data_IF_603926020368
#
_entry.id   IF_603926020368
#
_cell.length_a   1.000
_cell.length_b   1.000
_cell.length_c   1.000
_cell.angle_alpha   90.00
_cell.angle_beta   90.00
_cell.angle_gamma   90.00
#
_symmetry.space_group_name_H-M   'P 1'
#
loop_
_entity.id
_entity.type
_entity.pdbx_description
1 polymer ?
#
# COMPACT_ATOMS: atom_id res chain seq x y z
N UNK A 1 26.71 43.98 -6.91
CA UNK A 1 25.49 43.51 -6.84
C UNK A 1 26.00 42.22 -7.66
N UNK A 2 26.15 41.32 -6.81
CA UNK A 2 26.16 39.47 -7.30
C UNK A 2 25.57 38.55 -6.76
N UNK A 3 24.29 38.20 -7.34
CA UNK A 3 23.44 37.21 -6.70
C UNK A 3 24.00 35.73 -7.48
N UNK A 4 24.42 34.58 -6.49
CA UNK A 4 24.77 33.73 -6.35
C UNK A 4 23.47 32.65 -6.70
N UNK A 5 23.24 32.25 -7.43
CA UNK A 5 21.97 30.93 -7.56
C UNK A 5 22.42 29.89 -7.58
N UNK A 6 22.60 29.29 -6.55
CA UNK A 6 23.10 28.09 -5.71
C UNK A 6 21.74 26.91 -5.95
N UNK A 7 21.96 26.21 -6.94
CA UNK A 7 20.82 25.29 -7.72
C UNK A 7 21.08 24.08 -7.13
N UNK A 8 20.92 23.50 -5.59
CA UNK A 8 20.96 22.26 -5.52
C UNK A 8 19.75 21.10 -5.97
N UNK A 9 20.90 20.34 -6.70
CA UNK A 9 19.94 19.17 -7.33
C UNK A 9 20.14 18.08 -6.83
N UNK A 10 19.01 17.59 -6.03
CA UNK A 10 19.26 16.62 -5.14
C UNK A 10 18.57 15.22 -5.63
N UNK A 11 20.06 14.72 -6.66
CA UNK A 11 20.02 13.40 -7.09
C UNK A 11 19.28 12.07 -6.00
N UNK A 12 17.99 11.75 -5.70
CA UNK A 12 17.58 10.47 -4.94
C UNK A 12 18.08 9.32 -5.63
N UNK A 13 19.57 8.58 -5.55
CA UNK A 13 19.43 7.07 -6.00
C UNK A 13 18.50 6.59 -5.09
N UNK A 14 17.34 5.97 -5.78
CA UNK A 14 16.31 5.09 -5.11
C UNK A 14 17.21 3.51 -5.99
N UNK A 15 18.12 3.09 -5.03
CA UNK A 15 17.65 1.49 -5.54
C UNK A 15 16.43 0.77 -4.89
N UNK A 16 15.74 0.79 -6.26
CA UNK A 16 14.23 -0.06 -5.74
C UNK A 16 15.13 -1.17 -6.55
N UNK A 17 15.63 -2.45 -5.63
CA UNK A 17 15.54 -3.65 -6.15
C UNK A 17 14.18 -4.54 -6.04
N UNK A 18 13.33 -3.62 -6.67
CA UNK A 18 12.04 -4.35 -6.61
C UNK A 18 11.96 -5.78 -7.05
N UNK A 19 11.90 -6.97 -6.03
CA UNK A 19 11.57 -7.98 -5.98
C UNK A 19 9.59 -7.95 -6.94
N UNK A 20 9.82 -8.25 -8.57
CA UNK A 20 8.89 -7.71 -8.79
C UNK A 20 7.30 -7.99 -8.23
N UNK A 21 6.93 -8.27 -7.40
CA UNK A 21 5.44 -8.38 -7.08
C UNK A 21 4.41 -8.33 -8.35
N UNK A 22 3.96 -9.48 -8.85
CA UNK A 22 3.46 -9.36 -9.66
C UNK A 22 1.75 -8.64 -9.98
N UNK A 23 1.49 -8.76 -8.75
CA UNK A 23 0.59 -7.60 -7.89
C UNK A 23 0.86 -6.83 -6.94
N UNK A 24 1.01 -5.89 -6.97
CA UNK A 24 1.16 -4.50 -5.85
C UNK A 24 0.17 -4.05 -5.25
N UNK A 25 -0.09 -4.05 -4.06
CA UNK A 25 -1.49 -3.67 -3.60
C UNK A 25 -0.78 -2.61 -2.46
N UNK A 26 -0.28 -1.19 -2.30
CA UNK A 26 -0.59 -0.07 -1.73
C UNK A 26 -1.65 0.33 -1.05
N UNK A 27 -1.20 0.54 0.39
CA UNK A 27 -2.27 0.77 1.70
C UNK A 27 -1.97 2.49 2.12
N UNK A 28 -2.60 3.65 1.81
CA UNK A 28 -2.27 5.07 2.58
C UNK A 28 -3.42 5.36 3.42
N UNK A 29 -3.15 6.15 4.13
CA UNK A 29 -3.79 7.13 5.11
C UNK A 29 -3.63 7.80 4.77
N UNK A 30 -4.90 8.25 4.56
CA UNK A 30 -4.97 10.26 4.13
C UNK A 30 -6.28 10.74 4.30
N UNK A 31 -6.26 11.81 4.87
CA UNK A 31 -7.33 12.85 5.48
C UNK A 31 -8.47 12.00 6.26
N UNK A 32 -8.26 10.70 6.94
CA UNK A 32 -9.00 10.24 8.15
C UNK A 32 -9.82 8.62 6.94
N UNK A 33 -9.02 8.72 5.92
CA UNK A 33 -9.34 7.60 5.58
C UNK A 33 -8.23 6.95 5.31
N UNK A 34 -8.41 4.83 5.07
CA UNK A 34 -6.87 4.12 4.37
C UNK A 34 -7.73 4.13 2.74
N UNK A 35 -6.99 3.94 1.83
CA UNK A 35 -7.13 3.57 0.65
C UNK A 35 -6.00 2.59 0.21
N UNK A 36 -6.68 1.24 -0.30
CA UNK A 36 -5.89 0.77 -0.64
C UNK A 36 -6.23 0.33 -2.58
N UNK A 37 -4.88 0.66 -2.73
CA UNK A 37 -4.82 0.82 -4.62
C UNK A 37 -3.73 -0.54 -5.06
N UNK A 38 -4.20 -0.91 -6.14
CA UNK A 38 -4.05 -2.48 -6.30
C UNK A 38 -3.69 -2.06 -8.27
N UNK A 39 -2.53 -2.48 -8.46
CA UNK A 39 -2.36 -2.97 -9.78
C UNK A 39 -0.80 -3.76 -9.96
N UNK A 40 -1.60 -4.70 -11.09
CA UNK A 40 -0.52 -5.74 -11.56
C UNK A 40 -0.93 -6.74 -12.98
N UNK A 41 -0.65 -7.88 -12.81
CA UNK A 41 -0.98 -8.98 -13.81
C UNK A 41 -0.28 -10.41 -12.56
N UNK A 42 -1.10 -11.49 -12.91
CA UNK A 42 -0.73 -13.01 -12.65
C UNK A 42 -1.04 -13.72 -13.57
N UNK A 43 0.18 -14.58 -13.11
CA UNK A 43 -0.03 -16.11 -13.38
C UNK A 43 -0.52 -16.57 -12.62
N UNK A 44 -1.89 -17.22 -13.49
CA UNK A 44 -2.72 -18.13 -12.78
C UNK A 44 -2.18 -19.74 -13.52
N UNK A 45 -1.35 -19.83 -14.05
CA UNK A 45 -1.64 -21.18 -14.90
C UNK A 45 -0.32 -21.82 -13.47
N UNK A 46 -1.36 -22.94 -13.55
CA UNK A 46 -0.62 -24.33 -12.42
C UNK A 46 -1.42 -24.42 -11.46
N UNK A 47 -2.44 -23.65 -11.14
CA UNK A 47 -3.40 -22.86 -9.71
C UNK A 47 -5.01 -24.19 -9.94
N UNK A 48 -5.14 -24.54 -11.33
CA UNK A 48 -6.12 -25.37 -11.35
C UNK A 48 -7.49 -24.20 -11.99
N UNK A 49 -8.28 -25.25 -12.33
CA UNK A 49 -9.56 -24.34 -12.83
C UNK A 49 -10.13 -23.46 -11.45
N UNK A 50 -10.77 -22.31 -12.46
CA UNK A 50 -11.69 -21.59 -11.30
C UNK A 50 -12.60 -22.16 -11.41
N UNK A 51 -13.23 -21.75 -9.78
CA UNK A 51 -14.71 -21.81 -9.42
C UNK A 51 -15.49 -20.71 -9.68
N UNK A 52 -16.65 -20.38 -9.89
CA UNK A 52 -17.81 -19.43 -9.56
C UNK A 52 -17.81 -18.70 -8.06
N UNK A 53 -17.45 -17.57 -7.61
CA UNK A 53 -17.57 -17.42 -6.66
C UNK A 53 -18.32 -15.84 -6.34
N UNK A 54 -18.37 -14.67 -5.33
CA UNK A 54 -18.65 -14.14 -5.07
C UNK A 54 -17.71 -12.94 -3.92
N UNK A 55 -17.22 -11.61 -4.14
CA UNK A 55 -16.53 -11.18 -3.29
C UNK A 55 -17.15 -10.05 -2.59
N UNK A 56 -16.66 -9.85 -1.41
CA UNK A 56 -17.23 -8.65 -0.86
C UNK A 56 -16.33 -7.97 -0.20
N UNK A 57 -16.04 -6.04 -0.45
CA UNK A 57 -14.75 -6.11 -0.53
C UNK A 57 -15.07 -5.30 1.46
N UNK A 58 -13.59 -5.74 1.49
CA UNK A 58 -13.12 -5.60 3.01
C UNK A 58 -12.17 -6.41 3.39
N UNK A 59 -11.42 -6.21 4.53
CA UNK A 59 -10.40 -7.28 5.00
C UNK A 59 -10.55 -7.89 6.38
N UNK A 60 -9.69 -8.61 6.53
CA UNK A 60 -9.92 -9.33 8.06
C UNK A 60 -8.55 -9.33 7.98
N UNK A 61 -7.60 -8.57 9.14
CA UNK A 61 -6.42 -8.98 9.16
C UNK A 61 -5.73 -9.99 10.06
N UNK A 62 -6.93 -10.52 10.77
CA UNK A 62 -6.45 -11.72 11.41
C UNK A 62 -6.63 -13.10 10.99
N UNK A 63 -7.10 -12.77 9.84
CA UNK A 63 -7.38 -14.19 9.14
C UNK A 63 -6.77 -14.30 7.82
N UNK A 64 -5.69 -12.97 7.73
CA UNK A 64 -4.72 -12.70 6.26
C UNK A 64 -5.56 -12.19 5.12
N UNK A 65 -7.17 -12.20 5.27
CA UNK A 65 -7.64 -11.92 3.98
C UNK A 65 -7.75 -10.50 3.74
N UNK A 66 -8.12 -10.25 2.21
CA UNK A 66 -8.05 -9.07 1.81
C UNK A 66 -8.76 -9.66 0.47
N UNK A 67 -9.96 -8.44 0.64
CA UNK A 67 -11.07 -8.51 -0.42
C UNK A 67 -11.09 -7.16 -0.76
N UNK A 68 -10.98 -6.84 -1.86
CA UNK A 68 -10.66 -5.71 -3.00
C UNK A 68 -11.53 -5.81 -4.11
N UNK A 69 -12.68 -6.01 -3.87
CA UNK A 69 -14.35 -5.82 -4.58
C UNK A 69 -15.21 -4.85 -3.81
N UNK A 70 -16.35 -4.53 -4.71
CA UNK A 70 -17.34 -3.94 -4.34
C UNK A 70 -18.25 -4.48 -2.96
N UNK A 71 -18.30 -3.23 -1.39
CA UNK A 71 -18.98 -3.93 -0.65
C UNK A 71 -20.51 -4.48 -0.74
N UNK A 72 -20.96 -3.74 -1.93
CA UNK A 72 -21.87 -4.97 -1.91
C UNK A 72 -22.14 -6.45 -3.22
N UNK A 73 -20.78 -6.55 -3.12
CA UNK A 73 -20.36 -7.88 -3.83
C UNK A 73 -20.18 -8.01 -5.47
N UNK A 74 -19.59 -8.69 -5.44
CA UNK A 74 -19.17 -8.61 -7.28
C UNK A 74 -18.90 -10.34 -7.56
N UNK A 75 -19.02 -10.37 -8.71
CA UNK A 75 -18.95 -12.22 -9.32
C UNK A 75 -18.02 -12.07 -9.64
N UNK A 76 -17.38 -13.19 -9.26
CA UNK A 76 -16.00 -13.38 -9.56
C UNK A 76 -15.37 -14.93 -9.49
N UNK A 77 -14.29 -14.96 -10.45
CA UNK A 77 -13.53 -16.33 -10.18
C UNK A 77 -13.07 -16.53 -9.14
N UNK A 78 -12.67 -17.68 -8.27
CA UNK A 78 -12.27 -18.11 -7.05
C UNK A 78 -11.21 -19.35 -7.71
N UNK A 79 -9.86 -19.33 -7.61
CA UNK A 79 -8.70 -19.98 -7.49
C UNK A 79 -8.66 -20.87 -6.39
N UNK A 80 -8.76 -21.42 -5.90
CA UNK A 80 -9.04 -22.77 -4.56
C UNK A 80 -7.43 -23.05 -4.53
N UNK A 81 -6.70 -23.48 -3.25
CA UNK A 81 -5.58 -23.71 -3.12
C UNK A 81 -3.95 -22.81 -4.07
N UNK A 82 -4.38 -21.40 -4.21
CA UNK A 82 -4.21 -20.65 -5.02
C UNK A 82 -2.57 -20.17 -4.30
N UNK A 83 -2.48 -20.67 -3.21
CA UNK A 83 -1.64 -19.43 -2.11
C UNK A 83 -0.73 -20.52 -1.55
N UNK A 84 0.18 -20.48 -1.72
CA UNK A 84 1.42 -21.07 -0.66
C UNK A 84 1.95 -20.90 0.42
N UNK A 85 1.94 -19.46 0.95
CA UNK A 85 2.22 -18.96 1.95
C UNK A 85 1.21 -17.79 2.47
N UNK A 86 -0.04 -18.32 3.44
CA UNK A 86 -0.32 -16.75 4.45
C UNK A 86 0.33 -16.49 4.81
N UNK A 87 -0.10 -15.03 5.01
CA UNK A 87 -0.08 -14.19 6.14
C UNK A 87 -0.98 -13.60 6.88
N UNK A 88 -0.75 -13.32 8.24
CA UNK A 88 -1.62 -12.42 8.77
C UNK A 88 -1.32 -10.66 9.13
N UNK A 89 -1.62 -10.37 8.68
CA UNK A 89 -1.35 -8.62 8.56
C UNK A 89 -2.21 -7.76 9.72
N UNK A 90 -2.50 -8.47 10.58
CA UNK A 90 -2.19 -7.44 11.99
C UNK A 90 -3.86 -8.78 13.01
N UNK A 91 -4.60 -7.64 13.48
CA UNK A 91 -5.39 -8.32 14.68
C UNK A 91 -6.68 -7.41 14.43
N UNK A 92 -7.90 -8.08 14.84
CA UNK A 92 -9.33 -7.75 14.36
C UNK A 92 -9.99 -8.40 13.89
N UNK A 93 -11.46 -8.20 13.87
CA UNK A 93 -12.42 -8.88 12.94
C UNK A 93 -12.45 -8.42 11.33
N UNK A 94 -13.30 -8.81 10.71
CA UNK A 94 -14.42 -8.18 9.02
C UNK A 94 -13.99 -6.84 9.06
N UNK A 95 -13.58 -5.73 8.73
CA UNK A 95 -13.63 -4.26 8.30
C UNK A 95 -14.56 -4.38 7.01
N UNK A 96 -15.63 -4.06 6.73
CA UNK A 96 -15.92 -3.79 5.36
C UNK A 96 -15.98 -2.31 4.41
N UNK A 97 -15.26 -2.59 3.33
CA UNK A 97 -14.89 -0.95 2.29
C UNK A 97 -16.30 -0.41 2.24
N UNK A 98 -16.04 0.73 2.07
CA UNK A 98 -16.68 2.06 1.55
C UNK A 98 -17.10 2.40 0.26
N UNK A 99 -15.78 2.14 -0.29
CA UNK A 99 -16.00 2.85 -1.89
C UNK A 99 -15.15 1.78 -2.91
N UNK A 100 -15.40 1.29 -4.03
CA UNK A 100 -14.65 0.32 -4.60
C UNK A 100 -14.58 1.02 -6.15
N UNK A 101 -13.32 0.89 -6.71
CA UNK A 101 -13.51 1.10 -8.33
C UNK A 101 -12.51 0.05 -8.74
N UNK A 102 -12.66 -0.41 -10.05
CA UNK A 102 -11.68 -1.49 -10.63
C UNK A 102 -12.40 -2.99 -11.12
N UNK A 103 -11.40 -3.27 -11.24
CA UNK A 103 -11.32 -4.97 -11.95
C UNK A 103 -11.19 -6.17 -10.26
N UNK A 104 -11.99 -6.48 -9.80
CA UNK A 104 -11.81 -7.38 -8.31
C UNK A 104 -10.86 -8.26 -7.90
N UNK A 105 -10.62 -8.31 -7.13
CA UNK A 105 -9.28 -9.25 -6.47
C UNK A 105 -9.37 -9.62 -4.95
N UNK A 106 -9.69 -10.80 -5.04
CA UNK A 106 -8.74 -10.81 -3.47
C UNK A 106 -7.92 -12.31 -3.26
N UNK A 107 -7.00 -11.76 -2.19
CA UNK A 107 -6.50 -12.94 -1.50
C UNK A 107 -6.55 -12.86 -0.26
N UNK A 108 -6.92 -14.37 0.08
CA UNK A 108 -6.67 -15.23 1.69
C UNK A 108 -5.46 -15.96 1.75
N UNK A 109 -5.79 -16.75 3.23
CA UNK A 109 -4.81 -17.89 3.37
C UNK A 109 -4.70 -18.91 2.54
N UNK A 110 -5.30 -19.32 1.42
CA UNK A 110 -5.85 -20.16 0.47
C UNK A 110 -6.48 -20.50 -0.98
N UNK A 111 -6.84 -19.17 -1.00
CA UNK A 111 -7.09 -19.04 -2.09
C UNK A 111 -7.22 -17.02 -2.83
N UNK A 112 -7.17 -16.99 -4.24
CA UNK A 112 -7.27 -16.15 -4.84
C UNK A 112 -8.74 -15.77 -5.29
N UNK A 113 -9.11 -14.48 -5.76
CA UNK A 113 -10.52 -14.03 -6.66
C UNK A 113 -10.21 -13.41 -7.55
N UNK A 114 -10.39 -13.55 -8.44
CA UNK A 114 -10.06 -12.70 -9.83
C UNK A 114 -11.52 -12.36 -10.72
N UNK A 115 -10.98 -11.07 -11.05
CA UNK A 115 -12.53 -11.06 -12.45
C UNK A 115 -13.12 -12.10 -13.27
N UNK A 116 -14.37 -12.23 -13.14
CA UNK A 116 -14.72 -13.25 -14.06
C UNK A 116 -14.11 -13.25 -15.68
N UNK A 117 -13.49 -14.34 -16.06
CA UNK A 117 -13.16 -14.52 -17.63
C UNK A 117 -11.70 -13.88 -17.28
N UNK A 118 -11.16 -14.12 -16.12
CA UNK A 118 -9.63 -13.39 -16.19
C UNK A 118 -8.48 -14.00 -16.86
N UNK A 119 -8.13 -13.43 -17.89
CA UNK A 119 -7.16 -13.80 -19.04
C UNK A 119 -5.88 -14.10 -18.07
N UNK A 120 -5.14 -15.14 -18.22
CA UNK A 120 -3.65 -15.58 -17.44
C UNK A 120 -2.69 -14.24 -18.00
N UNK A 121 -2.19 -13.72 -17.28
CA UNK A 121 -1.63 -12.39 -17.53
C UNK A 121 -1.71 -10.76 -17.67
N UNK A 122 -3.19 -10.65 -17.67
CA UNK A 122 -4.02 -9.52 -18.09
C UNK A 122 -3.78 -8.75 -16.99
N UNK A 123 -3.78 -7.55 -17.35
CA UNK A 123 -3.79 -6.19 -16.41
C UNK A 123 -4.64 -6.39 -15.46
N UNK A 124 -4.53 -5.87 -14.25
CA UNK A 124 -5.74 -5.74 -13.55
C UNK A 124 -5.53 -4.13 -12.87
N UNK A 125 -6.48 -3.64 -12.17
CA UNK A 125 -6.21 -2.25 -11.40
C UNK A 125 -7.31 -1.92 -10.34
N UNK A 126 -6.78 -1.32 -9.57
CA UNK A 126 -8.39 -0.79 -8.90
C UNK A 126 -7.97 -0.34 -7.41
N UNK A 127 -9.23 0.03 -6.70
CA UNK A 127 -9.16 0.47 -5.74
C UNK A 127 -10.33 0.50 -4.67
N UNK A 128 -10.04 0.31 -3.31
CA UNK A 128 -10.89 0.10 -2.45
C UNK A 128 -10.92 0.97 -1.43
N UNK A 129 -11.79 1.93 -0.44
CA UNK A 129 -11.27 2.99 0.41
C UNK A 129 -12.22 2.58 1.56
N UNK A 130 -11.28 2.47 2.68
CA UNK A 130 -12.01 2.60 4.01
C UNK A 130 -12.70 4.05 4.40
N UNK A 131 -13.84 4.40 4.53
CA UNK A 131 -14.23 6.13 5.35
C UNK A 131 -13.97 6.00 6.11
N UNK A 132 -13.23 7.07 6.93
CA UNK A 132 -13.28 7.52 8.77
C UNK A 132 -12.25 6.60 9.35
N UNK A 133 -11.27 5.84 8.57
CA UNK A 133 -10.32 4.62 9.05
C UNK A 133 -9.08 5.33 9.05
N UNK A 134 -8.64 4.59 10.46
CA UNK A 134 -7.08 4.63 10.20
C UNK A 134 -6.23 3.48 9.91
N UNK A 135 -5.21 2.73 10.16
CA UNK A 135 -4.52 1.20 9.79
C UNK A 135 -4.51 1.03 11.31
N UNK A 136 -4.79 1.64 12.67
CA UNK A 136 -4.96 1.07 13.79
C UNK A 136 -6.40 0.76 14.02
N UNK A 137 -7.27 1.17 13.61
CA UNK A 137 -9.17 1.24 13.53
C UNK A 137 -9.03 0.10 12.56
N UNK A 138 -8.58 -0.33 11.38
CA UNK A 138 -8.14 -1.55 10.87
C UNK A 138 -8.01 -2.45 11.21
N UNK A 139 -7.06 -2.67 12.31
CA UNK A 139 -6.23 -3.54 12.68
C UNK A 139 -4.83 -4.03 12.26
N UNK A 140 -4.28 -3.32 11.30
CA UNK A 140 -3.04 -3.23 10.71
C UNK A 140 -2.03 -2.65 11.46
N UNK A 141 -1.49 -4.06 11.72
CA UNK A 141 -0.02 -4.05 13.44
C UNK A 141 1.22 -3.50 12.59
N UNK A 142 1.63 -3.71 11.29
CA UNK A 142 3.05 -3.71 10.86
C UNK A 142 2.97 -3.35 9.41
N UNK A 143 3.01 -1.67 9.53
CA UNK A 143 2.84 -0.63 8.33
C UNK A 143 4.79 -0.91 7.78
N UNK A 144 5.42 -1.03 8.47
CA UNK A 144 6.81 -0.62 8.07
C UNK A 144 7.41 -2.00 7.19
N UNK A 145 6.59 -3.15 7.23
CA UNK A 145 7.34 -3.85 6.02
C UNK A 145 6.75 -4.54 5.52
N UNK A 146 6.58 -5.52 4.34
CA UNK A 146 5.46 -5.78 3.52
C UNK A 146 4.90 -7.20 3.66
N UNK A 147 3.77 -7.03 3.32
CA UNK A 147 3.09 -8.37 3.59
C UNK A 147 2.93 -9.36 2.15
N UNK A 148 3.47 -10.53 1.88
CA UNK A 148 3.43 -11.29 0.56
C UNK A 148 3.60 -12.84 0.47
N UNK A 149 1.87 -12.84 -0.50
CA UNK A 149 1.44 -14.15 -0.51
C UNK A 149 2.24 -14.18 -1.64
N UNK A 150 2.53 -16.15 -2.08
CA UNK A 150 2.87 -16.77 -3.44
C UNK A 150 2.00 -17.56 -3.60
N UNK A 151 2.17 -17.22 -4.92
CA UNK A 151 1.03 -18.37 -5.91
C UNK A 151 1.41 -19.20 -5.95
N UNK A 152 1.07 -20.33 -5.93
CA UNK A 152 1.58 -21.58 -6.04
C UNK A 152 1.19 -22.00 -7.88
N UNK A 153 2.30 -22.60 -8.66
CA UNK A 153 2.56 -23.08 -9.47
C UNK A 153 3.57 -21.95 -10.33
N UNK A 154 3.20 -20.51 -10.88
CA UNK A 154 3.65 -19.67 -10.66
C UNK A 154 5.02 -19.08 -10.30
N UNK A 155 4.49 -19.39 -8.95
CA UNK A 155 5.96 -18.31 -7.88
C UNK A 155 5.77 -17.03 -7.97
N UNK A 156 4.94 -16.23 -8.66
CA UNK A 156 4.19 -15.04 -8.61
C UNK A 156 3.74 -14.82 -7.07
N UNK A 157 3.86 -13.13 -7.21
CA UNK A 157 3.61 -12.51 -5.79
C UNK A 157 2.88 -11.82 -5.58
N UNK A 158 1.66 -11.45 -4.47
CA UNK A 158 1.09 -9.97 -4.12
C UNK A 158 1.64 -9.59 -3.22
N UNK A 159 2.21 -8.11 -3.30
CA UNK A 159 2.63 -7.54 -2.00
C UNK A 159 1.41 -6.65 -1.77
N UNK A 160 1.54 -6.83 0.07
CA UNK A 160 0.81 -4.94 0.45
C UNK A 160 1.99 -4.25 1.24
N UNK A 161 1.81 -3.20 1.15
CA UNK A 161 2.70 -2.23 1.37
C UNK A 161 1.76 -0.93 1.80
N UNK A 162 2.75 -0.43 2.79
CA UNK A 162 2.04 0.59 3.17
C UNK A 162 3.31 2.04 2.17
N UNK A 163 2.33 2.99 1.97
CA UNK A 163 2.76 4.52 1.33
C UNK A 163 2.74 5.11 2.75
N UNK A 164 4.38 5.68 3.32
CA UNK A 164 5.01 6.21 4.34
C UNK A 164 3.60 7.90 3.64
N UNK A 165 2.85 8.13 5.01
CA UNK A 165 2.64 9.55 4.35
C UNK A 165 3.66 10.94 4.40
N UNK A 166 3.26 11.33 3.17
CA UNK A 166 3.86 12.57 2.95
C UNK A 166 3.95 13.89 3.98
N UNK A 167 2.66 14.28 4.76
CA UNK A 167 3.40 14.65 5.86
C UNK A 167 4.21 14.63 6.94
N UNK A 168 4.85 13.22 7.37
CA UNK A 168 5.52 13.35 8.02
C UNK A 168 6.98 13.41 7.81
N UNK A 169 7.44 13.71 6.02
CA UNK A 169 8.36 13.85 5.70
C UNK A 169 8.31 15.74 5.89
N UNK A 170 7.26 16.51 5.76
CA UNK A 170 7.12 17.94 5.46
C UNK A 170 7.07 17.95 6.51
N UNK A 171 7.24 17.67 7.79
CA UNK A 171 6.99 17.78 9.17
C UNK A 171 8.83 17.80 10.07
N UNK A 172 9.46 17.11 9.25
CA UNK A 172 10.70 16.66 9.82
C UNK A 172 11.25 17.78 8.97
N UNK A 173 11.29 18.18 7.49
CA UNK A 173 11.56 19.42 6.90
C UNK A 173 11.33 20.67 7.70
N UNK A 174 10.18 20.94 7.96
CA UNK A 174 9.48 22.42 9.27
C UNK A 174 10.72 22.28 10.10
N UNK A 175 10.78 21.33 10.94
CA UNK A 175 11.04 21.36 12.31
C UNK A 175 13.37 21.55 12.04
N UNK A 176 13.74 21.06 10.80
CA UNK A 176 14.93 21.23 10.36
C UNK A 176 15.14 22.56 10.20
N UNK A 177 14.40 23.50 9.19
CA UNK A 177 13.90 24.47 8.75
C UNK A 177 14.05 25.42 9.86
N UNK A 178 13.35 25.20 11.15
CA UNK A 178 13.12 25.94 11.95
C UNK A 178 14.20 26.18 13.27
N UNK A 179 14.77 25.36 13.38
CA UNK A 179 16.37 25.12 14.07
C UNK A 179 17.19 25.83 13.87
N UNK A 180 17.51 25.67 12.12
CA UNK A 180 18.73 26.42 11.40
C UNK A 180 18.44 27.68 11.52
N UNK A 181 17.22 28.24 11.13
CA UNK A 181 16.57 29.84 11.47
C UNK A 181 17.09 30.52 12.98
N UNK A 182 17.05 29.51 13.67
CA UNK A 182 16.92 30.05 15.21
C UNK A 182 18.58 29.86 15.34
N UNK A 183 19.45 29.01 14.97
CA UNK A 183 21.20 28.57 15.19
C UNK A 183 21.49 30.26 14.76
N UNK A 184 21.14 30.95 13.80
CA UNK A 184 21.61 31.96 12.97
C UNK A 184 21.08 32.89 14.19
N UNK A 185 20.31 33.18 14.80
CA UNK A 185 19.91 34.42 15.49
C UNK A 185 20.65 34.59 16.65
N UNK A 186 21.24 33.72 17.05
CA UNK A 186 22.26 33.56 18.32
C UNK A 186 23.73 34.19 18.30
N UNK A 187 24.36 33.68 16.91
CA UNK A 187 25.32 34.21 16.54
C UNK A 187 25.33 35.33 16.43
N UNK A 188 24.77 36.22 16.04
CA UNK A 188 24.30 37.74 15.52
C UNK A 188 24.55 38.93 16.66
N UNK A 189 24.48 38.41 17.93
CA UNK A 189 24.18 39.37 19.14
C UNK A 189 25.61 39.35 19.58
N UNK A 190 26.47 38.79 19.32
CA UNK A 190 27.84 39.00 19.88
C UNK A 190 29.15 40.03 19.49
N UNK A 191 28.73 40.58 17.84
CA UNK A 191 29.47 41.69 17.40
C UNK A 191 29.51 43.20 17.79
N UNK A 192 28.95 43.86 18.78
CA UNK A 192 28.10 45.32 18.91
C UNK A 192 28.65 45.67 20.43
N UNK A 193 29.81 45.45 20.50
CA UNK A 193 30.42 46.74 21.38
C UNK A 193 32.01 46.77 21.14
N UNK A 194 32.31 48.10 20.44
CA UNK A 194 33.18 48.49 20.50
C UNK A 194 33.43 50.05 19.65
N UNK A 195 32.78 50.44 19.81
CA UNK A 195 33.59 52.32 19.94
C UNK A 195 32.53 53.24 20.80
#
# INVERSE_FOLDING_TARGET
MRMFLAAFVFLICLDTASTQAAILIQMQETAGNVVFAYSGSLDVSGVGSPGLSFSFGGITPSGGDISLASPGGTATEIYSAAIATSQIFGSGGRAPGSQFLGDPLSVSSSAITMPRNYVNNSQISGSLTFQGQTFNSLGVDNVSAPYVWTVNGSGDTITLSAVPEPSSIAACFLLIGWFAVRHKRRHRSLGTMVR
#
